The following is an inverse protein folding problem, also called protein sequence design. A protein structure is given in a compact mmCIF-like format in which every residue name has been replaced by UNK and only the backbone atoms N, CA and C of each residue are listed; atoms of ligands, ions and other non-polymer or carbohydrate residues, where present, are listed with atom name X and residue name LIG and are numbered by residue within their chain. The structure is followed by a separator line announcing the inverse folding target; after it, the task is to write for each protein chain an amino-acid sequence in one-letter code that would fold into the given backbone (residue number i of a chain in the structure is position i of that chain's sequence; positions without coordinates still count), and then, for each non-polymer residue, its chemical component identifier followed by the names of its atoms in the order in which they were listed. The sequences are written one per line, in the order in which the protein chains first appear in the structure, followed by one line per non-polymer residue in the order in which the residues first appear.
data_IF_204832629707
#
_entry.id   IF_204832629707
#
_cell.length_a   1.000
_cell.length_b   1.000
_cell.length_c   1.000
_cell.angle_alpha   90.00
_cell.angle_beta   90.00
_cell.angle_gamma   90.00
#
_symmetry.space_group_name_H-M   'P 1'
#
loop_
_entity.id
_entity.type
_entity.pdbx_description
1 polymer ?
#
# COMPACT_ATOMS: atom_id res chain seq x y z
N UNK A 1 -10.41 0.13 -28.59
CA UNK A 1 -9.53 -0.87 -28.29
C UNK A 1 -8.79 0.43 -27.07
N UNK A 2 -9.37 0.07 -25.82
CA UNK A 2 -9.14 0.83 -24.66
C UNK A 2 -7.59 0.38 -24.29
N UNK A 3 -6.79 1.05 -24.55
CA UNK A 3 -4.86 0.27 -23.53
C UNK A 3 -5.36 0.43 -22.35
N UNK A 4 -5.13 -0.94 -21.50
CA UNK A 4 -5.41 -1.47 -20.37
C UNK A 4 -3.88 -0.97 -19.57
N UNK A 5 -3.95 0.22 -19.51
CA UNK A 5 -2.59 0.69 -19.01
C UNK A 5 -1.96 -0.01 -17.86
N UNK A 6 -0.91 -0.36 -17.67
CA UNK A 6 -0.37 -1.33 -16.62
C UNK A 6 -0.12 -0.39 -15.63
N UNK A 7 -0.44 -1.56 -14.64
CA UNK A 7 -0.77 -1.33 -12.88
C UNK A 7 0.37 -1.16 -12.72
N UNK A 8 0.79 -0.19 -12.33
CA UNK A 8 2.48 0.75 -12.09
C UNK A 8 2.60 0.66 -10.12
N UNK A 9 3.23 -0.08 -9.90
CA UNK A 9 2.90 -0.01 -8.24
C UNK A 9 4.54 0.72 -7.63
N UNK A 10 4.19 1.95 -6.95
CA UNK A 10 5.28 2.73 -6.57
C UNK A 10 5.68 1.99 -5.27
N UNK A 11 6.68 1.71 -5.03
CA UNK A 11 7.34 1.44 -3.59
C UNK A 11 7.23 3.18 -2.49
N UNK A 12 6.64 2.78 -1.44
CA UNK A 12 6.69 4.09 -0.57
C UNK A 12 7.91 4.08 -0.05
N UNK A 13 8.32 5.35 0.57
CA UNK A 13 9.58 5.56 1.25
C UNK A 13 9.41 6.07 2.64
N UNK A 14 9.61 4.00 3.34
CA UNK A 14 9.09 4.58 5.03
C UNK A 14 10.35 5.10 5.41
N UNK A 15 10.40 5.95 6.59
CA UNK A 15 10.64 6.61 6.98
C UNK A 15 9.82 7.03 8.52
N UNK A 16 11.00 6.98 9.71
CA UNK A 16 10.23 7.78 11.28
C UNK A 16 11.44 7.31 12.35
N UNK A 17 10.82 7.52 13.22
CA UNK A 17 11.83 7.52 14.66
C UNK A 17 12.61 6.50 14.58
N UNK A 18 14.25 6.67 14.76
CA UNK A 18 14.93 5.46 15.41
C UNK A 18 15.35 5.54 16.56
N UNK A 19 15.26 4.71 17.52
CA UNK A 19 15.43 4.07 18.71
C UNK A 19 16.39 3.54 19.60
N UNK A 20 16.81 2.70 18.42
CA UNK A 20 17.75 1.74 18.33
C UNK A 20 17.48 0.10 17.63
N UNK A 21 19.01 -0.03 17.52
CA UNK A 21 18.90 -1.59 16.43
C UNK A 21 18.12 -2.77 17.17
N UNK A 22 18.03 -2.76 18.59
CA UNK A 22 17.27 -3.79 19.00
C UNK A 22 15.99 -4.17 18.85
N UNK A 23 15.15 -5.61 18.57
CA UNK A 23 14.03 -5.94 18.53
C UNK A 23 12.65 -4.90 19.19
N UNK A 24 13.34 -4.64 20.34
CA UNK A 24 12.53 -3.94 20.80
C UNK A 24 12.09 -2.55 20.64
N UNK A 25 12.96 -1.93 19.87
CA UNK A 25 13.08 -0.64 19.37
C UNK A 25 12.48 -0.81 17.81
N UNK A 26 11.68 -1.66 17.35
CA UNK A 26 11.85 -1.98 16.02
C UNK A 26 10.26 -1.52 15.68
N UNK A 27 10.00 -0.27 14.40
CA UNK A 27 8.69 0.00 14.20
C UNK A 27 8.39 -0.20 12.64
N UNK A 28 7.52 0.08 12.11
CA UNK A 28 6.90 -0.33 10.79
C UNK A 28 8.34 -0.05 9.71
N UNK A 29 8.55 1.06 9.61
CA UNK A 29 9.72 1.46 8.75
C UNK A 29 10.54 1.11 8.67
N UNK A 30 11.13 0.35 10.04
CA UNK A 30 12.65 -0.20 10.19
C UNK A 30 12.43 -1.74 9.77
N UNK A 31 11.29 -2.23 9.69
CA UNK A 31 11.36 -4.00 9.22
C UNK A 31 10.38 -4.56 8.29
N UNK A 32 9.80 -3.26 7.32
CA UNK A 32 8.69 -3.45 6.41
C UNK A 32 9.99 -3.59 4.94
N UNK A 33 10.00 -4.24 4.26
CA UNK A 33 10.39 -4.66 3.63
C UNK A 33 9.86 -4.34 1.60
N UNK A 34 9.66 -4.25 0.62
CA UNK A 34 9.83 -4.64 -0.71
C UNK A 34 9.54 -5.82 -1.38
N UNK A 35 10.68 -6.57 -0.98
CA UNK A 35 10.67 -7.83 -1.46
C UNK A 35 10.24 -8.90 -0.73
N UNK A 36 9.54 -9.69 -1.50
CA UNK A 36 9.20 -10.96 -0.63
C UNK A 36 9.29 -12.37 -0.71
N UNK A 37 10.30 -12.19 0.27
CA UNK A 37 11.29 -13.61 0.85
C UNK A 37 10.73 -14.57 0.83
N UNK A 38 9.57 -14.50 2.38
CA UNK A 38 9.13 -15.35 2.80
C UNK A 38 7.83 -15.24 3.46
N UNK A 39 6.97 -16.13 3.79
CA UNK A 39 5.68 -15.67 4.04
C UNK A 39 5.49 -15.03 5.39
N UNK A 40 4.45 -13.95 5.17
CA UNK A 40 4.40 -12.79 5.84
C UNK A 40 3.13 -12.18 5.68
N UNK A 41 3.13 -11.12 6.19
CA UNK A 41 1.73 -9.63 5.83
C UNK A 41 2.33 -8.89 4.62
N UNK A 42 1.74 -8.30 3.86
CA UNK A 42 1.81 -7.56 2.85
C UNK A 42 0.53 -6.38 2.72
N UNK A 43 1.00 -5.31 2.69
CA UNK A 43 0.06 -4.18 2.64
C UNK A 43 0.22 -3.78 1.28
N UNK A 44 -0.62 -3.66 0.78
CA UNK A 44 -1.35 -3.27 -0.28
C UNK A 44 -2.36 -1.58 -0.75
N UNK A 45 -1.75 -0.46 -1.12
CA UNK A 45 -2.61 0.60 -1.67
C UNK A 45 -3.69 0.10 -2.81
N UNK A 46 -4.79 0.84 -2.81
CA UNK A 46 -5.81 1.31 -3.91
C UNK A 46 -5.98 3.09 -3.67
N UNK A 47 -5.57 3.75 -4.42
CA UNK A 47 -5.42 4.68 -4.93
C UNK A 47 -6.82 5.09 -5.90
N UNK A 48 -7.98 5.45 -5.50
CA UNK A 48 -9.33 4.89 -6.45
C UNK A 48 -10.90 6.56 -5.20
N UNK A 49 -10.79 7.29 -5.90
CA UNK A 49 -11.86 7.98 -5.47
C UNK A 49 -13.24 7.78 -6.19
N UNK A 50 -13.19 6.49 -7.42
CA UNK A 50 -13.80 6.76 -8.13
C UNK A 50 -15.29 5.88 -7.26
N UNK A 51 -14.90 5.33 -6.23
CA UNK A 51 -15.96 4.44 -5.40
C UNK A 51 -16.77 5.86 -4.52
N UNK A 52 -16.02 6.44 -3.87
CA UNK A 52 -16.41 7.62 -3.21
C UNK A 52 -17.55 9.03 -4.00
N UNK A 53 -16.91 9.08 -5.19
CA UNK A 53 -17.61 10.11 -6.09
C UNK A 53 -18.84 9.43 -6.62
N UNK A 54 -18.93 7.83 -6.49
CA UNK A 54 -20.33 7.41 -6.84
C UNK A 54 -21.23 7.54 -5.73
N UNK A 55 -20.75 7.04 -4.59
CA UNK A 55 -21.30 7.29 -3.21
C UNK A 55 -21.93 8.47 -2.48
N UNK A 56 -21.61 9.69 -3.66
CA UNK A 56 -22.08 10.79 -2.96
C UNK A 56 -20.93 11.51 -1.93
N UNK A 57 -19.45 11.01 -1.62
CA UNK A 57 -18.65 11.37 -0.58
C UNK A 57 -17.67 12.35 -1.41
N UNK A 58 -16.98 13.23 -0.74
CA UNK A 58 -16.09 14.11 -0.77
C UNK A 58 -14.83 13.14 -0.85
N UNK A 59 -13.92 13.19 -2.34
CA UNK A 59 -12.68 12.87 -2.76
C UNK A 59 -11.74 12.91 -1.73
N UNK A 60 -10.64 12.50 -2.34
CA UNK A 60 -9.45 12.22 -1.25
C UNK A 60 -9.27 10.76 -0.88
N UNK A 61 -9.70 9.97 -1.00
CA UNK A 61 -9.70 8.38 -0.95
C UNK A 61 -8.37 7.96 -1.70
N UNK A 62 -7.59 8.65 -2.85
CA UNK A 62 -6.60 8.27 -3.76
C UNK A 62 -5.71 8.89 -3.23
N UNK A 63 -5.69 9.36 -2.23
CA UNK A 63 -4.21 10.08 -1.07
C UNK A 63 -4.15 8.71 0.07
N UNK A 64 -5.61 7.55 0.31
CA UNK A 64 -5.30 7.20 1.52
C UNK A 64 -4.23 6.23 1.59
N UNK A 65 -3.88 5.43 0.42
CA UNK A 65 -2.89 4.71 0.78
C UNK A 65 -1.14 5.04 1.42
N UNK A 66 -1.41 6.69 0.65
CA UNK A 66 0.17 7.45 1.40
C UNK A 66 -0.05 8.10 2.74
N UNK A 67 -0.80 8.61 2.93
CA UNK A 67 -1.26 8.72 4.43
C UNK A 67 -1.13 7.40 5.88
N UNK A 68 -1.84 6.63 4.99
CA UNK A 68 -2.11 5.56 5.95
C UNK A 68 -0.73 4.94 6.13
N UNK A 69 0.62 5.13 4.91
CA UNK A 69 1.44 4.17 5.47
C UNK A 69 2.49 5.24 6.21
N UNK A 70 2.83 6.94 6.08
CA UNK A 70 3.01 7.72 6.60
C UNK A 70 2.56 7.37 8.15
N UNK A 71 1.56 7.29 8.98
CA UNK A 71 0.82 6.97 10.03
C UNK A 71 1.41 5.61 10.17
N UNK A 72 1.65 4.68 10.05
CA UNK A 72 1.99 3.51 9.71
C UNK A 72 3.06 3.54 10.63
N UNK A 73 4.34 4.35 9.65
CA UNK A 73 5.55 3.71 9.64
C UNK A 73 6.63 4.09 11.29
N UNK A 74 5.60 5.01 12.03
CA UNK A 74 6.13 4.97 13.61
C UNK A 74 5.50 4.13 14.58
N UNK A 75 4.61 3.08 13.78
CA UNK A 75 4.06 2.31 14.82
C UNK A 75 4.86 1.01 15.36
N UNK A 76 4.90 0.66 16.61
CA UNK A 76 6.17 -0.61 17.17
C UNK A 76 5.42 -1.67 16.87
N UNK A 77 6.75 -2.60 16.75
CA UNK A 77 6.02 -3.68 16.07
C UNK A 77 6.37 -4.65 17.16
N UNK A 78 6.07 -5.96 17.89
CA UNK A 78 6.20 -6.61 18.08
C UNK A 78 6.27 -8.43 18.17
N UNK A 79 6.18 -8.30 16.91
CA UNK A 79 6.45 -9.68 16.44
C UNK A 79 7.09 -10.17 15.87
N UNK A 80 7.83 -11.17 15.10
CA UNK A 80 8.91 -11.37 13.92
C UNK A 80 8.12 -11.75 12.67
N UNK A 81 6.84 -11.11 12.71
CA UNK A 81 6.07 -11.53 10.87
C UNK A 81 6.68 -10.56 10.25
N UNK A 82 7.00 -11.68 8.75
CA UNK A 82 7.27 -10.40 8.24
C UNK A 82 6.24 -9.28 7.82
N UNK A 83 6.73 -8.22 6.65
CA UNK A 83 6.16 -7.38 6.54
C UNK A 83 6.55 -6.86 5.32
N UNK A 84 5.69 -6.80 4.30
CA UNK A 84 5.77 -6.15 2.87
C UNK A 84 5.04 -4.92 2.64
N UNK A 85 5.69 -4.50 1.73
CA UNK A 85 4.80 -2.90 1.00
C UNK A 85 5.02 -3.45 -0.23
N UNK A 86 3.15 -4.12 -0.82
CA UNK A 86 3.19 -3.65 -2.19
C UNK A 86 3.05 -2.92 -3.21
N UNK A 87 3.18 -1.92 -2.46
CA UNK A 87 3.09 -0.58 -3.35
C UNK A 87 1.55 -0.18 -3.68
N UNK A 88 1.45 0.55 -4.27
CA UNK A 88 -0.21 1.20 -4.30
C UNK A 88 -0.50 0.87 -6.19
N UNK A 89 -1.98 0.37 -6.38
CA UNK A 89 -2.56 0.51 -7.45
C UNK A 89 -3.28 2.00 -7.66
N UNK A 90 -2.99 2.40 -8.82
CA UNK A 90 -3.83 3.53 -9.03
C UNK A 90 -4.89 3.10 -10.03
N UNK A 91 -6.11 3.63 -9.92
CA UNK A 91 -7.60 3.59 -10.60
C UNK A 91 -7.29 5.07 -11.45
N UNK A 92 -7.06 4.34 -13.25
CA UNK A 92 -7.09 5.66 -14.64
C UNK A 92 -8.44 6.19 -14.63
N UNK A 93 -8.66 7.26 -14.59
CA UNK A 93 -10.08 7.76 -14.40
C UNK A 93 -11.45 6.94 -13.68
N UNK A 94 -12.25 6.80 -14.61
CA UNK A 94 -13.69 6.12 -13.60
C UNK A 94 -13.39 4.96 -13.58
N UNK A 95 -12.44 3.93 -14.31
CA UNK A 95 -12.49 2.31 -14.87
C UNK A 95 -12.28 2.08 -13.22
N UNK A 96 -12.92 1.97 -12.18
CA UNK A 96 -12.38 1.07 -11.38
C UNK A 96 -12.61 -0.82 -10.99
N UNK A 97 -13.45 -0.85 -11.45
CA UNK A 97 -13.96 -2.58 -11.86
C UNK A 97 -12.59 -3.45 -12.71
N UNK A 98 -12.02 -2.46 -14.05
CA UNK A 98 -11.16 -2.62 -14.80
C UNK A 98 -9.71 -2.66 -14.25
N UNK A 99 -9.86 -2.13 -13.18
CA UNK A 99 -8.16 -1.75 -11.82
C UNK A 99 -8.48 -3.17 -11.45
N UNK A 100 -9.71 -3.15 -10.88
CA UNK A 100 -9.75 -4.51 -9.97
C UNK A 100 -9.81 -5.81 -10.58
N UNK A 101 -9.93 -5.78 -11.27
CA UNK A 101 -10.37 -7.19 -12.25
C UNK A 101 -8.79 -7.66 -12.61
N UNK A 102 -8.09 -6.62 -12.74
CA UNK A 102 -6.51 -6.66 -13.64
C UNK A 102 -5.53 -7.28 -12.34
N UNK A 103 -5.80 -6.48 -11.36
CA UNK A 103 -4.78 -6.42 -10.10
C UNK A 103 -5.47 -8.29 -9.36
N UNK A 104 -6.67 -8.33 -9.35
CA UNK A 104 -7.17 -9.73 -8.87
C UNK A 104 -6.53 -11.10 -9.78
N UNK A 105 -5.73 -10.50 -10.99
CA UNK A 105 -5.28 -11.31 -11.96
C UNK A 105 -4.12 -11.76 -11.18
N UNK A 106 -3.17 -10.65 -11.13
CA UNK A 106 -1.59 -10.86 -10.66
C UNK A 106 -1.56 -10.94 -9.16
N UNK A 107 -2.49 -11.66 -8.88
CA UNK A 107 -2.59 -11.88 -6.78
C UNK A 107 -2.52 -13.58 -6.96
N UNK A 108 -2.39 -14.35 -8.21
CA UNK A 108 -2.27 -15.65 -8.02
C UNK A 108 -1.00 -16.27 -8.58
#
# INVERSE_FOLDING_TARGET
MTSHSAVSSTPHHWDGRHDGDGPEFHRWHSVIDTIRSKPGAAILGFACDEGARRNGCRRGATEGPHVLREALANLPVHNALPRYDAGTVTVNGTDMEGTQNEHAKLQK
#
